data_IF_801174037399
#
_entry.id   IF_801174037399
#
_cell.length_a   1.000
_cell.length_b   1.000
_cell.length_c   1.000
_cell.angle_alpha   90.00
_cell.angle_beta   90.00
_cell.angle_gamma   90.00
#
_symmetry.space_group_name_H-M   'P 1'
#
loop_
_entity.id
_entity.type
_entity.pdbx_description
1 polymer ?
#
# COMPACT_ATOMS: atom_id res chain seq x y z
N UNK A 1 -17.15 51.71 -24.13
CA UNK A 1 -17.65 50.29 -24.12
C UNK A 1 -18.98 50.44 -23.87
N UNK A 2 -20.20 49.98 -25.08
CA UNK A 2 -21.12 50.09 -25.19
C UNK A 2 -22.01 49.16 -24.04
N UNK A 3 -22.98 49.53 -22.96
CA UNK A 3 -23.28 48.34 -22.00
C UNK A 3 -24.14 47.08 -22.79
N UNK A 4 -24.55 47.44 -23.79
CA UNK A 4 -25.10 45.91 -24.56
C UNK A 4 -24.34 44.87 -24.86
N UNK A 5 -22.29 45.71 -25.13
CA UNK A 5 -21.47 44.14 -25.33
C UNK A 5 -20.84 43.82 -23.87
N UNK A 6 -21.04 44.92 -22.88
CA UNK A 6 -20.38 44.20 -21.31
C UNK A 6 -21.85 43.32 -21.25
N UNK A 7 -23.14 43.43 -21.16
CA UNK A 7 -24.48 42.48 -20.59
C UNK A 7 -23.95 41.33 -21.44
N UNK A 8 -23.90 41.45 -22.71
CA UNK A 8 -23.44 39.90 -23.75
C UNK A 8 -22.63 39.19 -23.01
N UNK A 9 -21.53 40.03 -22.48
CA UNK A 9 -19.90 39.15 -22.59
C UNK A 9 -20.35 39.01 -20.87
N UNK A 10 -21.26 39.32 -19.59
CA UNK A 10 -21.69 38.76 -18.88
C UNK A 10 -22.09 37.50 -19.04
N UNK A 11 -23.07 37.55 -19.40
CA UNK A 11 -23.74 36.30 -20.09
C UNK A 11 -23.68 35.24 -20.48
N UNK A 12 -22.57 35.66 -21.24
CA UNK A 12 -21.85 34.62 -22.16
C UNK A 12 -20.79 33.82 -21.20
N UNK A 13 -20.03 34.26 -20.41
CA UNK A 13 -19.45 34.04 -19.28
C UNK A 13 -20.38 32.88 -18.51
N UNK A 14 -21.72 33.66 -17.71
CA UNK A 14 -22.34 32.71 -17.21
C UNK A 14 -22.73 31.52 -17.61
N UNK A 15 -23.19 31.34 -18.91
CA UNK A 15 -23.40 30.43 -19.50
C UNK A 15 -22.56 28.60 -19.48
N UNK A 16 -21.13 29.70 -19.59
CA UNK A 16 -19.64 28.72 -19.80
C UNK A 16 -20.00 28.06 -18.20
N UNK A 17 -19.58 28.81 -17.74
CA UNK A 17 -19.49 28.27 -16.31
C UNK A 17 -20.61 27.08 -15.90
N UNK A 18 -22.18 27.37 -16.32
CA UNK A 18 -23.22 26.16 -15.90
C UNK A 18 -22.64 24.89 -16.97
N UNK A 19 -22.02 24.98 -18.35
CA UNK A 19 -21.95 23.97 -19.07
C UNK A 19 -20.80 23.17 -19.10
N UNK A 20 -19.39 24.17 -18.01
CA UNK A 20 -18.79 23.51 -17.73
C UNK A 20 -18.68 22.47 -16.24
N UNK A 21 -19.55 23.10 -15.38
CA UNK A 21 -19.98 22.11 -14.23
C UNK A 21 -20.76 21.08 -15.02
N UNK A 22 -21.64 21.24 -15.80
CA UNK A 22 -22.51 19.83 -16.35
C UNK A 22 -21.88 19.06 -16.81
N UNK A 23 -20.77 19.66 -18.03
CA UNK A 23 -19.69 18.29 -18.13
C UNK A 23 -19.04 17.62 -17.06
N UNK A 24 -18.49 18.55 -16.01
CA UNK A 24 -17.46 17.92 -15.07
C UNK A 24 -18.62 16.46 -14.20
N UNK A 25 -19.77 17.26 -14.14
CA UNK A 25 -20.65 16.47 -13.44
C UNK A 25 -20.97 15.09 -14.12
N UNK A 26 -20.93 15.31 -15.42
CA UNK A 26 -21.00 14.15 -16.61
C UNK A 26 -19.79 13.35 -16.56
N UNK A 27 -18.86 13.70 -16.28
CA UNK A 27 -17.63 12.80 -16.44
C UNK A 27 -17.33 12.14 -15.23
N UNK A 28 -17.80 12.78 -13.84
CA UNK A 28 -17.79 11.90 -12.68
C UNK A 28 -19.03 10.79 -12.60
N UNK A 29 -20.25 10.89 -12.95
CA UNK A 29 -20.81 10.15 -13.04
C UNK A 29 -21.11 8.62 -14.17
N UNK A 30 -20.17 9.24 -15.26
CA UNK A 30 -19.62 7.96 -16.06
C UNK A 30 -18.31 7.09 -15.96
N UNK A 31 -17.58 7.79 -14.71
CA UNK A 31 -16.38 7.34 -14.43
C UNK A 31 -15.83 7.60 -14.97
N UNK A 32 -15.30 8.41 -16.36
CA UNK A 32 -14.29 8.99 -16.52
C UNK A 32 -13.53 9.60 -15.89
N UNK A 33 -13.22 10.22 -15.35
CA UNK A 33 -12.29 10.88 -13.93
C UNK A 33 -12.37 9.23 -12.95
N UNK A 34 -11.19 9.21 -12.57
CA UNK A 34 -10.64 8.13 -11.56
C UNK A 34 -10.49 9.47 -10.73
N UNK A 35 -11.45 9.06 -9.70
CA UNK A 35 -11.22 10.12 -8.35
C UNK A 35 -10.40 9.60 -7.37
N UNK A 36 -9.59 9.02 -7.32
CA UNK A 36 -8.43 8.07 -6.49
C UNK A 36 -7.39 9.29 -5.65
N UNK A 37 -7.74 10.17 -5.58
CA UNK A 37 -7.14 11.20 -4.41
C UNK A 37 -6.81 10.89 -3.13
N UNK A 38 -8.05 10.23 -2.80
CA UNK A 38 -8.54 9.80 -1.37
C UNK A 38 -8.42 8.22 -1.25
N UNK A 39 -7.95 7.61 -2.60
CA UNK A 39 -7.96 6.20 -2.07
C UNK A 39 -7.25 5.52 -1.50
N UNK A 40 -6.96 4.52 -0.81
CA UNK A 40 -5.63 4.66 0.43
C UNK A 40 -4.57 3.75 -1.17
N UNK A 41 -3.09 3.96 -0.76
CA UNK A 41 -2.67 3.64 -1.90
C UNK A 41 -2.43 2.01 -2.03
N UNK A 42 -2.52 1.26 -3.03
CA UNK A 42 -3.12 -0.20 -3.14
C UNK A 42 -1.62 -1.06 -1.68
N UNK A 43 -1.52 -1.30 -0.68
CA UNK A 43 -0.72 -2.01 0.06
C UNK A 43 0.26 -2.88 -0.93
N UNK A 44 1.56 -2.74 -0.73
CA UNK A 44 2.39 -3.30 -0.98
C UNK A 44 2.15 -4.56 -0.93
N UNK A 45 2.44 -5.85 -1.68
CA UNK A 45 2.37 -7.50 -2.11
C UNK A 45 3.57 -7.61 -1.25
N UNK A 46 3.00 -8.06 0.33
CA UNK A 46 4.10 -8.79 1.01
C UNK A 46 4.60 -10.34 0.54
N UNK A 47 3.86 -10.53 -0.17
CA UNK A 47 4.05 -12.28 -0.11
C UNK A 47 5.26 -13.10 -1.11
N UNK A 48 5.48 -14.52 -0.33
CA UNK A 48 6.78 -14.86 -0.48
C UNK A 48 8.11 -14.80 0.31
N UNK A 49 8.81 -15.53 0.03
CA UNK A 49 9.89 -16.18 0.74
C UNK A 49 11.21 -14.85 0.89
N UNK A 50 11.05 -14.66 2.60
CA UNK A 50 11.96 -13.66 3.20
C UNK A 50 13.09 -14.48 3.67
N UNK A 51 14.24 -13.02 3.32
CA UNK A 51 15.48 -14.87 4.23
C UNK A 51 16.55 -13.77 4.77
N UNK A 52 16.82 -13.79 5.87
CA UNK A 52 17.72 -13.40 6.84
C UNK A 52 18.99 -12.63 5.98
N UNK A 53 19.57 -11.36 6.02
CA UNK A 53 20.74 -10.84 5.13
C UNK A 53 22.17 -10.77 6.18
N UNK A 54 23.23 -10.59 5.42
CA UNK A 54 24.11 -10.50 6.60
C UNK A 54 24.77 -11.43 7.68
N UNK A 55 24.20 -12.60 7.26
CA UNK A 55 24.41 -13.55 8.07
C UNK A 55 24.80 -14.86 6.85
N UNK A 56 25.52 -15.67 7.64
CA UNK A 56 25.70 -17.00 6.32
C UNK A 56 24.97 -17.65 6.14
N UNK A 57 24.77 -18.59 4.82
CA UNK A 57 23.42 -18.81 4.27
C UNK A 57 22.68 -19.59 4.91
N UNK A 58 23.85 -20.52 5.40
CA UNK A 58 23.34 -21.66 6.56
C UNK A 58 22.81 -21.53 7.70
N UNK A 59 23.12 -20.12 7.88
CA UNK A 59 22.71 -19.63 9.57
C UNK A 59 21.49 -19.09 9.40
N UNK A 60 20.87 -18.23 8.44
CA UNK A 60 19.99 -17.49 8.04
C UNK A 60 18.33 -18.01 8.18
N UNK A 61 18.13 -16.77 8.84
CA UNK A 61 16.43 -17.05 9.05
C UNK A 61 15.62 -16.62 7.95
N UNK A 62 14.69 -17.97 7.43
CA UNK A 62 13.65 -17.82 6.70
C UNK A 62 12.19 -17.31 6.80
N UNK A 63 11.75 -17.03 6.59
CA UNK A 63 9.79 -17.42 6.52
C UNK A 63 9.10 -17.17 5.06
N UNK A 64 8.24 -17.78 4.74
CA UNK A 64 7.26 -17.03 3.52
C UNK A 64 5.63 -16.87 4.01
N UNK A 65 5.53 -15.48 3.95
CA UNK A 65 4.29 -14.98 3.40
C UNK A 65 3.44 -15.41 2.81
N UNK A 66 2.49 -15.84 3.00
CA UNK A 66 1.59 -16.31 1.88
C UNK A 66 0.06 -15.49 2.71
N UNK A 67 -1.23 -15.58 1.80
CA UNK A 67 -2.37 -15.53 2.21
C UNK A 67 -3.38 -16.12 3.06
N UNK A 68 -2.60 -17.31 3.56
CA UNK A 68 -3.53 -18.16 4.70
C UNK A 68 -2.63 -17.96 5.47
N UNK A 69 -1.51 -17.21 5.85
CA UNK A 69 -0.54 -17.47 7.28
C UNK A 69 1.09 -17.29 7.05
N UNK A 70 1.66 -17.59 7.79
CA UNK A 70 2.88 -17.46 7.72
C UNK A 70 3.97 -18.53 8.18
N UNK A 71 4.99 -18.75 7.54
CA UNK A 71 5.51 -20.22 7.05
C UNK A 71 6.72 -20.37 7.42
N UNK A 72 7.62 -21.19 8.14
CA UNK A 72 8.71 -21.65 8.31
C UNK A 72 9.28 -23.09 8.13
N UNK A 73 10.27 -23.30 6.78
CA UNK A 73 10.53 -24.36 6.81
C UNK A 73 9.04 -25.54 6.18
N UNK A 74 8.21 -24.51 5.44
CA UNK A 74 7.22 -24.92 4.31
C UNK A 74 6.14 -25.43 5.78
N UNK A 75 6.23 -25.27 6.83
CA UNK A 75 5.27 -25.62 8.10
C UNK A 75 4.81 -24.29 8.12
N UNK A 76 3.10 -24.51 8.92
CA UNK A 76 2.21 -22.78 8.57
C UNK A 76 2.59 -22.78 10.34
N UNK A 77 3.18 -21.72 10.85
CA UNK A 77 3.33 -21.34 12.31
C UNK A 77 2.57 -20.12 13.04
N UNK A 78 2.02 -19.63 11.91
CA UNK A 78 0.92 -18.25 12.61
C UNK A 78 -0.19 -19.11 11.28
N UNK A 79 -1.74 -18.79 11.46
CA UNK A 79 -2.84 -18.41 10.74
C UNK A 79 -3.07 -16.91 10.27
N UNK A 80 -2.55 -16.47 11.07
CA UNK A 80 -2.86 -14.83 10.77
C UNK A 80 -2.08 -13.87 11.57
N UNK A 81 -1.54 -12.72 10.68
CA UNK A 81 -0.54 -11.95 10.53
C UNK A 81 -1.63 -10.31 10.15
N UNK A 82 -0.70 -9.08 10.23
CA UNK A 82 -1.25 -8.10 10.59
C UNK A 82 -0.46 -7.43 9.27
N UNK A 83 -0.90 -6.68 8.40
CA UNK A 83 0.06 -5.70 7.06
C UNK A 83 -0.95 -4.22 6.90
N UNK A 84 -0.31 -3.90 7.03
CA UNK A 84 -0.57 -2.26 7.27
C UNK A 84 -0.02 -1.76 6.10
N UNK A 85 1.41 -1.88 4.69
CA UNK A 85 2.08 -1.23 4.15
C UNK A 85 3.06 -1.00 4.66
N UNK A 86 3.40 -0.61 6.13
CA UNK A 86 4.61 -0.26 6.55
C UNK A 86 5.14 -1.47 7.70
N UNK A 87 4.02 -2.21 8.40
CA UNK A 87 4.61 -2.81 9.62
C UNK A 87 3.62 -4.67 8.94
N UNK A 88 4.70 -5.47 9.41
CA UNK A 88 4.00 -6.58 9.22
C UNK A 88 4.81 -7.26 10.67
N UNK A 89 2.97 -7.69 11.64
CA UNK A 89 3.11 -8.37 12.76
C UNK A 89 2.50 -9.70 12.88
N UNK A 90 2.81 -10.51 14.01
CA UNK A 90 2.46 -11.80 14.04
C UNK A 90 2.91 -12.76 14.90
N UNK A 91 1.85 -13.37 15.40
CA UNK A 91 2.33 -14.17 17.08
C UNK A 91 2.99 -15.62 16.87
N UNK A 92 3.49 -16.04 17.43
CA UNK A 92 3.63 -17.36 17.57
C UNK A 92 3.86 -17.94 18.79
N UNK A 93 3.43 -18.50 19.33
CA UNK A 93 3.24 -18.49 20.75
C UNK A 93 2.84 -17.26 21.76
N UNK A 94 3.80 -17.31 22.83
CA UNK A 94 2.95 -15.74 23.29
C UNK A 94 4.19 -14.55 23.01
N UNK A 95 4.96 -14.98 22.24
CA UNK A 95 5.91 -14.15 21.47
C UNK A 95 5.64 -13.38 20.07
N UNK A 96 5.33 -12.02 19.80
CA UNK A 96 5.22 -11.11 19.16
C UNK A 96 6.57 -10.60 18.19
N UNK A 97 5.97 -11.48 16.84
CA UNK A 97 7.23 -10.86 15.96
C UNK A 97 6.40 -9.31 15.11
N UNK A 98 7.50 -8.53 15.15
CA UNK A 98 7.22 -7.15 14.51
C UNK A 98 8.43 -7.12 13.70
N UNK A 99 8.05 -6.38 12.44
CA UNK A 99 8.62 -5.96 11.51
C UNK A 99 8.21 -4.55 10.58
N UNK A 100 9.45 -3.59 10.56
CA UNK A 100 9.39 -2.69 9.96
C UNK A 100 9.56 -2.74 8.31
N UNK A 101 8.86 -2.27 7.32
CA UNK A 101 9.22 -2.23 6.44
C UNK A 101 9.85 -0.93 5.34
N UNK A 102 10.85 -1.10 5.12
CA UNK A 102 11.66 0.17 5.06
C UNK A 102 12.77 -0.52 3.46
N UNK A 103 12.46 0.56 2.61
CA UNK A 103 13.40 0.36 1.18
C UNK A 103 13.51 -1.53 0.25
N UNK A 104 12.13 -1.80 0.52
CA UNK A 104 12.12 -2.97 0.14
C UNK A 104 12.61 -4.12 0.69
N UNK A 105 13.05 -3.98 2.02
CA UNK A 105 13.65 -4.79 3.28
C UNK A 105 12.51 -4.76 4.45
N UNK A 106 12.56 -6.26 5.49
CA UNK A 106 11.93 -6.17 6.31
C UNK A 106 13.08 -6.25 7.82
N UNK A 107 12.91 -5.26 8.68
CA UNK A 107 13.80 -4.85 9.86
C UNK A 107 13.04 -5.58 10.68
N UNK A 108 13.51 -6.36 11.42
CA UNK A 108 12.81 -7.25 12.94
C UNK A 108 13.29 -6.06 13.89
N UNK A 109 12.09 -5.99 14.59
CA UNK A 109 11.64 -4.67 15.88
C UNK A 109 11.53 -5.41 17.10
N UNK A 110 11.04 -7.25 16.90
CA UNK A 110 10.84 -8.12 17.76
C UNK A 110 10.72 -9.24 17.28
N UNK A 111 11.57 -10.50 18.36
CA UNK A 111 11.85 -9.86 19.34
C UNK A 111 13.30 -8.92 19.20
N UNK A 112 13.34 -8.16 20.23
CA UNK A 112 14.79 -7.16 20.33
C UNK A 112 16.07 -7.55 20.65
N UNK A 113 16.30 -9.07 20.52
CA UNK A 113 17.46 -9.66 20.64
C UNK A 113 18.78 -9.44 19.27
N UNK A 114 18.48 -9.14 18.56
CA UNK A 114 19.12 -9.38 17.87
C UNK A 114 18.39 -8.45 16.34
N UNK A 115 18.68 -7.01 16.23
CA UNK A 115 18.01 -6.62 14.54
C UNK A 115 18.44 -7.36 13.69
N UNK A 116 17.44 -8.01 12.91
CA UNK A 116 17.43 -8.51 12.02
C UNK A 116 16.68 -8.36 10.47
N UNK A 117 17.76 -8.24 9.11
CA UNK A 117 16.72 -7.67 8.54
C UNK A 117 16.93 -8.39 7.24
N UNK A 118 15.14 -8.74 6.76
CA UNK A 118 14.96 -9.67 5.95
C UNK A 118 14.88 -8.91 4.13
N UNK A 119 15.42 -10.15 3.01
CA UNK A 119 15.34 -9.21 2.00
C UNK A 119 13.94 -10.41 1.03
N UNK A 120 13.43 -10.27 0.37
CA UNK A 120 12.46 -10.86 -0.66
C UNK A 120 13.47 -11.75 -1.63
N UNK A 121 13.24 -12.79 -1.29
CA UNK A 121 14.03 -13.89 -2.59
C UNK A 121 13.41 -14.64 -3.31
N UNK A 122 12.31 -14.71 -3.30
CA UNK A 122 11.16 -15.38 -4.18
C UNK A 122 9.86 -14.57 -4.03
N UNK A 123 9.45 -14.02 -4.66
CA UNK A 123 8.13 -13.43 -5.24
C UNK A 123 7.09 -14.75 -5.32
N UNK A 124 6.31 -14.90 -4.46
CA UNK A 124 4.74 -15.85 -4.45
C UNK A 124 3.35 -15.35 -5.09
#
# INVERSE_FOLDING_TARGET
MNSTNIKRFQSTFLVSIIVMTLISAIMMATGMVKVDWFAPKPLVNIYGIWTEQEVAHYAADSFELRASGVFVNGRQISTHYQWDGNTLSYRLGDEVYLYNYLSNRLVRQQPAHYISTFARTQKG
#
